data_IF_621921400597
#
_entry.id   IF_621921400597
#
_cell.length_a   1.000
_cell.length_b   1.000
_cell.length_c   1.000
_cell.angle_alpha   90.00
_cell.angle_beta   90.00
_cell.angle_gamma   90.00
#
_symmetry.space_group_name_H-M   'P 1'
#
loop_
_entity.id
_entity.type
_entity.pdbx_description
1 polymer ?
#
# COMPACT_ATOMS: atom_id res chain seq x y z
N UNK A 1 -16.23 8.71 5.21
CA UNK A 1 -17.16 7.86 4.31
C UNK A 1 -17.56 8.23 2.79
N UNK A 2 -17.55 7.59 1.89
CA UNK A 2 -17.52 7.67 0.67
C UNK A 2 -18.99 8.01 0.09
N UNK A 3 -19.52 8.82 -0.32
CA UNK A 3 -20.72 9.40 -0.97
C UNK A 3 -21.43 9.04 -2.00
N UNK A 4 -20.22 9.94 -3.35
CA UNK A 4 -20.46 9.27 -4.58
C UNK A 4 -18.88 8.79 -5.50
N UNK A 5 -19.12 7.87 -6.30
CA UNK A 5 -18.48 7.25 -7.25
C UNK A 5 -18.93 8.07 -8.78
N UNK A 6 -18.26 8.40 -9.39
CA UNK A 6 -18.17 9.28 -10.67
C UNK A 6 -19.66 10.07 -11.26
N UNK A 7 -20.64 10.70 -9.94
CA UNK A 7 -21.74 11.21 -9.67
C UNK A 7 -22.59 10.10 -9.46
N UNK A 8 -22.55 8.93 -8.94
CA UNK A 8 -23.27 7.93 -8.64
C UNK A 8 -23.42 8.05 -7.05
N UNK A 9 -24.71 8.51 -6.13
CA UNK A 9 -24.93 8.57 -5.44
C UNK A 9 -24.62 6.75 -4.71
N UNK A 10 -23.79 6.69 -4.02
CA UNK A 10 -24.07 5.28 -2.68
C UNK A 10 -24.02 5.62 -1.32
N UNK A 11 -24.84 6.67 -0.69
CA UNK A 11 -25.36 7.11 0.50
C UNK A 11 -26.46 5.67 0.88
N UNK A 12 -27.13 4.94 -0.59
CA UNK A 12 -28.30 4.06 0.33
C UNK A 12 -27.52 2.81 -0.52
N UNK A 13 -26.46 2.57 -0.74
CA UNK A 13 -25.79 1.71 -1.46
C UNK A 13 -25.43 0.63 -0.43
N UNK A 14 -25.41 -0.83 -0.70
CA UNK A 14 -24.61 -1.75 0.05
C UNK A 14 -22.97 -1.89 -0.43
N UNK A 15 -22.14 -2.12 0.07
CA UNK A 15 -21.06 -2.09 0.67
C UNK A 15 -20.37 -2.94 -0.83
N UNK A 16 -20.63 -3.72 -1.28
CA UNK A 16 -20.38 -4.66 -2.27
C UNK A 16 -20.76 -4.26 -3.60
N UNK A 17 -22.38 -3.45 -3.52
CA UNK A 17 -22.29 -2.42 -5.14
C UNK A 17 -21.70 -1.61 -5.28
N UNK A 18 -21.27 -1.07 -3.98
CA UNK A 18 -20.12 -0.10 -3.99
C UNK A 18 -18.87 -0.23 -4.21
N UNK A 19 -18.39 -1.25 -4.17
CA UNK A 19 -16.86 -2.14 -4.30
C UNK A 19 -17.10 -2.20 -5.79
N UNK A 20 -18.32 -3.13 -6.21
CA UNK A 20 -18.61 -3.14 -7.72
C UNK A 20 -18.49 -2.10 -8.35
N UNK A 21 -18.63 -1.09 -8.06
CA UNK A 21 -18.64 0.65 -9.25
C UNK A 21 -17.44 0.60 -9.37
N UNK A 22 -16.78 0.82 -7.91
CA UNK A 22 -15.43 1.14 -8.19
C UNK A 22 -14.15 0.13 -8.79
N UNK A 23 -14.65 -1.06 -8.99
CA UNK A 23 -14.09 -1.73 -9.63
C UNK A 23 -14.15 -1.76 -11.07
N UNK A 24 -15.40 -1.40 -11.22
CA UNK A 24 -15.87 -1.27 -13.05
C UNK A 24 -15.21 -0.34 -13.10
N UNK A 25 -15.14 1.06 -12.88
CA UNK A 25 -14.61 2.36 -13.10
C UNK A 25 -13.67 2.23 -13.59
N UNK A 26 -13.18 3.24 -14.68
CA UNK A 26 -12.19 3.05 -15.27
C UNK A 26 -11.28 3.38 -15.00
N UNK A 27 -9.88 3.93 -15.42
CA UNK A 27 -8.64 4.57 -15.32
C UNK A 27 -9.09 5.93 -14.53
N UNK A 28 -9.81 6.61 -14.17
CA UNK A 28 -10.08 7.86 -13.90
C UNK A 28 -11.51 7.76 -13.07
N UNK A 29 -11.36 7.87 -11.20
CA UNK A 29 -12.67 7.73 -11.02
C UNK A 29 -12.43 9.10 -10.21
N UNK A 30 -13.75 9.75 -10.05
CA UNK A 30 -14.47 10.77 -9.55
C UNK A 30 -14.54 10.76 -7.73
N UNK A 31 -14.48 10.91 -6.82
CA UNK A 31 -14.95 10.71 -5.45
C UNK A 31 -15.90 11.80 -4.84
N UNK A 32 -16.91 11.90 -4.05
CA UNK A 32 -17.35 12.62 -3.05
C UNK A 32 -17.12 11.88 -1.73
N UNK A 33 -16.63 12.54 -0.97
CA UNK A 33 -16.49 11.62 0.44
C UNK A 33 -16.78 12.91 1.41
N UNK A 34 -17.19 12.34 2.67
CA UNK A 34 -17.29 13.00 3.62
C UNK A 34 -16.47 12.62 4.84
N UNK A 35 -15.34 13.84 5.45
CA UNK A 35 -14.68 13.72 6.51
C UNK A 35 -15.52 12.86 8.09
N UNK A 36 -15.59 12.23 8.49
CA UNK A 36 -15.96 11.82 9.83
C UNK A 36 -15.07 11.01 10.81
N UNK A 37 -13.92 11.66 11.35
CA UNK A 37 -13.28 10.87 12.08
C UNK A 37 -13.50 9.65 13.23
N UNK A 38 -14.67 10.20 13.81
CA UNK A 38 -15.44 9.78 15.32
C UNK A 38 -16.02 8.41 14.91
N UNK A 39 -16.63 8.66 13.72
CA UNK A 39 -17.03 7.13 13.22
C UNK A 39 -16.32 6.36 12.48
N UNK A 40 -15.47 6.81 11.52
CA UNK A 40 -14.62 5.81 11.24
C UNK A 40 -13.63 4.84 12.53
N UNK A 41 -13.39 5.72 13.20
CA UNK A 41 -12.74 5.55 14.62
C UNK A 41 -13.70 4.33 15.33
N UNK A 42 -15.10 4.30 15.45
CA UNK A 42 -15.98 3.15 16.00
C UNK A 42 -15.82 2.03 14.78
N UNK A 43 -16.09 2.70 13.12
CA UNK A 43 -16.10 1.32 12.58
C UNK A 43 -14.77 0.38 12.65
N UNK A 44 -13.68 0.99 12.62
CA UNK A 44 -12.28 -0.03 12.72
C UNK A 44 -12.31 -0.65 14.55
N UNK A 45 -12.81 -0.49 15.32
CA UNK A 45 -13.12 -0.64 16.70
C UNK A 45 -13.81 -1.77 16.73
N UNK A 46 -15.53 -1.74 16.17
CA UNK A 46 -15.80 -2.92 15.81
C UNK A 46 -15.55 -3.94 15.18
N UNK A 47 -14.91 -3.33 13.86
CA UNK A 47 -14.35 -4.64 13.19
C UNK A 47 -13.05 -5.01 13.85
N UNK A 48 -12.93 -4.65 14.82
CA UNK A 48 -11.46 -5.39 15.89
C UNK A 48 -10.00 -4.98 14.81
N UNK A 49 -10.25 -3.98 13.86
CA UNK A 49 -9.36 -3.61 12.92
C UNK A 49 -8.83 -2.55 13.57
N UNK A 50 -7.16 -2.61 14.10
CA UNK A 50 -6.31 -1.36 14.57
C UNK A 50 -6.51 -0.96 12.70
N UNK A 51 -6.57 0.58 12.64
CA UNK A 51 -5.83 1.10 11.70
C UNK A 51 -4.69 1.04 11.74
N UNK A 52 -3.51 1.20 10.84
CA UNK A 52 -1.86 1.42 11.03
C UNK A 52 -1.66 2.45 11.20
N UNK A 53 -1.54 2.49 12.62
CA UNK A 53 -1.57 3.74 13.55
C UNK A 53 0.16 3.73 13.56
N UNK A 54 0.62 2.85 13.52
CA UNK A 54 2.05 2.01 13.50
C UNK A 54 2.84 1.88 12.18
N UNK A 55 2.34 2.37 11.04
CA UNK A 55 3.42 2.12 10.17
C UNK A 55 5.27 2.74 10.46
N UNK A 56 5.46 1.86 11.10
CA UNK A 56 6.80 2.04 11.18
C UNK A 56 7.45 1.19 10.28
N UNK A 57 8.08 2.57 9.59
CA UNK A 57 8.88 2.98 8.38
C UNK A 57 10.16 1.93 8.45
N UNK A 58 10.15 0.80 8.33
CA UNK A 58 11.72 -0.21 7.91
C UNK A 58 12.48 -0.24 7.12
N UNK A 59 13.50 0.14 6.74
CA UNK A 59 14.85 0.03 5.92
C UNK A 59 15.78 -0.56 6.41
N UNK A 60 15.73 -1.92 5.53
CA UNK A 60 16.53 -3.00 5.48
C UNK A 60 17.59 -2.93 4.41
N UNK A 61 18.77 -3.22 4.67
CA UNK A 61 19.71 -3.44 3.72
C UNK A 61 20.21 -5.08 3.39
N UNK A 62 19.74 -5.26 2.00
CA UNK A 62 20.27 -7.09 1.80
C UNK A 62 21.55 -7.27 1.67
N UNK A 63 21.87 -8.42 2.14
CA UNK A 63 22.70 -9.43 2.62
C UNK A 63 23.27 -9.95 1.82
N UNK A 64 22.51 -10.04 0.04
CA UNK A 64 22.64 -11.20 -0.51
C UNK A 64 21.46 -10.85 -1.84
N UNK A 65 21.49 -11.43 -2.97
CA UNK A 65 21.01 -11.58 -3.78
C UNK A 65 20.04 -12.07 -4.25
N UNK A 66 18.83 -11.61 -4.38
CA UNK A 66 17.91 -12.70 -4.70
C UNK A 66 16.94 -12.28 -5.96
N UNK A 67 16.91 -13.10 -6.96
CA UNK A 67 16.22 -13.53 -8.30
C UNK A 67 14.62 -13.69 -8.17
N UNK A 68 13.59 -12.83 -7.92
CA UNK A 68 12.41 -13.15 -7.71
C UNK A 68 11.35 -13.56 -9.14
N UNK A 69 12.37 -14.08 -10.14
CA UNK A 69 12.04 -14.53 -11.53
C UNK A 69 12.10 -16.05 -11.56
N UNK A 70 12.86 -16.43 -10.62
CA UNK A 70 13.27 -18.01 -9.93
C UNK A 70 12.55 -18.38 -9.31
N UNK A 71 11.08 -17.82 -8.61
CA UNK A 71 10.80 -18.08 -7.15
C UNK A 71 9.35 -18.70 -8.25
N UNK A 72 9.13 -19.64 -7.99
CA UNK A 72 8.04 -20.66 -8.48
C UNK A 72 6.55 -20.18 -7.47
N UNK A 73 6.72 -20.17 -6.57
CA UNK A 73 5.35 -20.26 -5.68
C UNK A 73 4.36 -19.11 -5.98
N UNK A 74 5.04 -17.63 -6.79
CA UNK A 74 4.73 -16.41 -7.47
C UNK A 74 5.11 -15.85 -8.68
N UNK A 75 4.62 -16.27 -9.63
CA UNK A 75 5.35 -15.71 -10.90
C UNK A 75 4.57 -14.24 -11.26
N UNK A 76 5.92 -13.62 -11.13
CA UNK A 76 5.55 -11.92 -11.37
C UNK A 76 5.21 -11.06 -10.20
N UNK A 77 5.17 -11.17 -8.77
CA UNK A 77 5.00 -10.89 -7.88
C UNK A 77 6.02 -10.06 -6.85
N UNK A 78 7.31 -11.38 -7.05
CA UNK A 78 8.21 -11.31 -6.12
C UNK A 78 9.17 -9.86 -6.55
N UNK A 79 9.90 -9.25 -5.63
CA UNK A 79 10.65 -8.28 -6.41
C UNK A 79 12.36 -8.61 -6.19
N UNK A 80 13.26 -8.58 -7.19
CA UNK A 80 14.52 -9.05 -7.06
C UNK A 80 15.35 -7.90 -6.49
N UNK A 81 16.38 -8.25 -5.75
CA UNK A 81 17.18 -7.52 -5.14
C UNK A 81 18.53 -7.97 -5.31
N UNK A 82 18.98 -6.63 -5.00
CA UNK A 82 20.85 -7.09 -5.09
C UNK A 82 21.47 -6.85 -3.38
N UNK A 83 22.46 -7.89 -3.21
CA UNK A 83 23.62 -7.35 -2.24
C UNK A 83 23.57 -5.92 -2.17
N UNK A 84 23.43 -4.91 -1.13
CA UNK A 84 23.53 -3.81 -0.69
C UNK A 84 22.68 -3.08 -0.94
N UNK A 85 21.39 -3.12 -1.43
CA UNK A 85 20.48 -2.64 -2.09
C UNK A 85 19.37 -2.10 -0.64
N UNK A 86 18.68 -0.99 -0.62
CA UNK A 86 17.95 -0.44 0.51
C UNK A 86 16.82 -1.21 0.20
N UNK A 87 15.57 -1.70 0.62
CA UNK A 87 14.64 -2.19 0.49
C UNK A 87 13.34 -1.46 2.01
N UNK A 88 12.12 -0.91 1.63
CA UNK A 88 11.15 -0.57 2.47
C UNK A 88 10.81 -1.18 2.76
N UNK A 89 10.12 -1.53 3.66
CA UNK A 89 9.16 -2.49 4.37
C UNK A 89 7.54 -2.36 4.69
N UNK A 90 6.82 -2.57 3.54
CA UNK A 90 5.30 -2.04 3.75
C UNK A 90 4.54 -2.22 4.42
N UNK A 91 4.64 -3.71 4.85
CA UNK A 91 3.87 -4.51 5.79
C UNK A 91 4.84 -6.27 6.21
N UNK A 92 4.59 -6.19 7.54
CA UNK A 92 5.56 -7.38 8.04
C UNK A 92 4.14 -7.93 8.68
N UNK A 93 3.76 -9.26 8.04
CA UNK A 93 2.78 -9.88 9.49
C UNK A 93 3.80 -10.79 9.91
N UNK A 94 3.30 -11.34 11.04
CA UNK A 94 3.90 -12.35 11.61
C UNK A 94 4.36 -14.15 11.18
N UNK A 95 4.27 -13.82 9.97
CA UNK A 95 4.38 -15.37 9.13
C UNK A 95 4.30 -14.96 7.51
N UNK A 96 5.94 -15.04 7.66
CA UNK A 96 6.34 -15.19 6.52
C UNK A 96 6.47 -14.87 5.14
N UNK A 97 6.03 -13.38 4.97
CA UNK A 97 6.24 -12.25 3.84
C UNK A 97 6.18 -11.03 4.54
N UNK A 98 7.20 -10.27 3.62
CA UNK A 98 7.09 -9.22 3.44
C UNK A 98 7.04 -8.76 2.28
N UNK A 99 6.05 -7.36 1.92
CA UNK A 99 5.96 -6.30 1.10
C UNK A 99 6.67 -5.42 1.01
N UNK A 100 7.75 -5.22 -0.03
CA UNK A 100 8.87 -4.49 -0.07
C UNK A 100 8.77 -3.44 -1.56
N UNK A 101 9.48 -2.40 -1.18
CA UNK A 101 9.62 -1.27 -2.25
C UNK A 101 10.73 -1.23 -2.32
N UNK A 102 11.03 -1.38 -3.70
CA UNK A 102 13.25 -0.85 -4.24
C UNK A 102 12.51 0.56 -4.15
N UNK A 103 13.22 1.40 -3.36
CA UNK A 103 13.62 1.99 -3.87
C UNK A 103 14.77 2.93 -4.07
N UNK A 104 14.90 3.37 -5.35
CA UNK A 104 16.62 3.84 -6.29
C UNK A 104 16.20 5.37 -5.44
N UNK A 105 17.36 5.45 -4.00
CA UNK A 105 17.48 6.48 -3.59
C UNK A 105 18.66 7.27 -4.28
N UNK A 106 18.71 8.04 -5.06
CA UNK A 106 19.51 9.06 -5.74
C UNK A 106 20.32 10.12 -4.59
N UNK A 107 21.34 9.64 -4.56
CA UNK A 107 22.54 10.54 -3.62
C UNK A 107 22.74 11.83 -4.75
N UNK A 108 22.11 13.14 -4.39
CA UNK A 108 23.27 13.96 -5.35
C UNK A 108 23.94 14.23 -4.27
N UNK A 109 25.25 14.21 -5.17
CA UNK A 109 26.84 14.22 -3.92
C UNK A 109 26.64 15.83 -4.69
N UNK A 110 26.39 17.28 -3.49
CA UNK A 110 26.99 18.47 -3.88
C UNK A 110 28.27 18.70 -3.82
N UNK A 111 28.91 17.89 -5.14
CA UNK A 111 30.63 18.35 -5.66
C UNK A 111 30.44 19.82 -4.95
N UNK A 112 31.21 20.22 -3.45
CA UNK A 112 31.94 21.52 -3.14
C UNK A 112 33.01 21.50 -3.71
N UNK A 113 33.65 21.57 -4.48
CA UNK A 113 34.68 22.28 -4.69
C UNK A 113 35.65 23.02 -3.94
N UNK A 114 36.45 22.84 -2.85
CA UNK A 114 37.71 24.04 -2.20
C UNK A 114 38.73 23.85 -3.53
#
# INVERSE_FOLDING_TARGET
MILEVNGQNLETWSHETAAQALKTAGETVTLKVVYKPDEFEEFYRKMNIRPDQDVKTLYVRALFSYDGNNDMDRPGEAVSFQQGDILHVLNGNQNTKLTINKQQIVCHRNNTTV
#
